data_IF_022095525365
#
_entry.id   IF_022095525365
#
_cell.length_a   1.000
_cell.length_b   1.000
_cell.length_c   1.000
_cell.angle_alpha   90.00
_cell.angle_beta   90.00
_cell.angle_gamma   90.00
#
_symmetry.space_group_name_H-M   'P 1'
#
loop_
_entity.id
_entity.type
_entity.pdbx_description
1 polymer ?
#
# COMPACT_ATOMS: atom_id res chain seq x y z
N UNK A 1 30.50 -3.53 -44.97
CA UNK A 1 31.64 -4.38 -44.93
C UNK A 1 32.88 -3.71 -44.40
N UNK A 2 33.56 -4.06 -43.49
CA UNK A 2 33.92 -5.59 -43.14
C UNK A 2 33.60 -4.89 -41.04
N UNK A 3 33.03 -5.85 -40.80
CA UNK A 3 33.47 -6.37 -39.01
C UNK A 3 35.14 -6.76 -39.18
N UNK A 4 35.49 -6.72 -38.21
CA UNK A 4 36.13 -7.37 -37.57
C UNK A 4 36.63 -7.04 -35.90
N UNK A 5 36.76 -8.19 -35.19
CA UNK A 5 36.86 -8.21 -33.28
C UNK A 5 38.53 -8.35 -33.34
N UNK A 6 39.15 -8.86 -32.48
CA UNK A 6 38.66 -9.91 -31.47
C UNK A 6 38.78 -9.81 -30.15
N UNK A 7 38.23 -10.90 -29.13
CA UNK A 7 38.31 -11.20 -28.08
C UNK A 7 38.90 -11.14 -27.08
N UNK A 8 39.01 -11.09 -25.65
CA UNK A 8 39.96 -11.95 -24.63
C UNK A 8 40.31 -11.61 -23.26
N UNK A 9 39.41 -11.05 -22.44
CA UNK A 9 40.42 -11.68 -21.10
C UNK A 9 41.60 -11.46 -20.92
N UNK A 10 41.74 -10.16 -20.16
CA UNK A 10 42.56 -10.78 -18.69
C UNK A 10 43.21 -9.59 -18.01
N UNK A 11 42.69 -10.12 -16.40
CA UNK A 11 43.63 -9.70 -15.18
C UNK A 11 44.23 -8.33 -15.15
N UNK A 12 43.24 -7.64 -13.51
CA UNK A 12 43.84 -6.61 -12.90
C UNK A 12 45.03 -6.30 -12.39
N UNK A 13 46.01 -5.76 -12.30
CA UNK A 13 47.33 -5.32 -11.50
C UNK A 13 46.24 -5.40 -10.08
N UNK A 14 46.91 -6.22 -9.47
CA UNK A 14 46.94 -6.11 -7.66
C UNK A 14 48.54 -5.73 -7.26
N UNK A 15 48.28 -4.98 -6.31
CA UNK A 15 49.60 -5.31 -5.64
C UNK A 15 50.50 -4.33 -5.96
N UNK A 16 51.97 -3.69 -4.84
CA UNK A 16 51.23 -3.42 -3.46
C UNK A 16 52.42 -2.17 -2.80
N UNK A 17 52.26 -1.50 -2.03
CA UNK A 17 53.03 -1.89 -0.66
C UNK A 17 52.72 -1.05 0.60
N UNK A 18 52.55 -0.79 1.84
CA UNK A 18 53.08 -1.48 2.75
C UNK A 18 51.89 -1.66 4.08
N UNK A 19 52.27 -2.63 4.73
CA UNK A 19 52.87 -4.00 5.50
C UNK A 19 51.83 -4.00 6.82
N UNK A 20 51.55 -5.81 6.83
CA UNK A 20 50.89 -6.05 7.79
C UNK A 20 50.15 -6.15 8.44
N UNK A 21 49.23 -7.16 8.06
CA UNK A 21 48.07 -8.71 8.86
C UNK A 21 49.06 -9.07 9.96
N UNK A 22 48.31 -9.72 11.45
CA UNK A 22 47.66 -11.26 11.21
C UNK A 22 46.62 -10.85 12.15
N UNK A 23 45.54 -11.67 11.84
CA UNK A 23 45.43 -13.30 11.98
C UNK A 23 44.48 -13.99 11.56
N UNK A 24 44.18 -14.82 10.86
CA UNK A 24 42.88 -15.08 10.42
C UNK A 24 42.36 -16.03 11.39
N UNK A 25 41.54 -16.02 12.04
CA UNK A 25 40.78 -17.14 12.31
C UNK A 25 39.12 -16.63 13.39
N UNK A 26 38.27 -16.84 12.00
CA UNK A 26 36.69 -17.43 12.69
C UNK A 26 36.32 -17.18 11.53
N UNK A 27 35.84 -17.73 10.76
CA UNK A 27 34.20 -17.65 10.15
C UNK A 27 33.18 -17.89 11.63
N UNK A 28 32.80 -17.36 11.75
CA UNK A 28 31.67 -16.75 13.13
C UNK A 28 30.15 -16.39 12.39
N UNK A 29 29.57 -17.55 12.15
CA UNK A 29 28.21 -17.35 11.27
C UNK A 29 27.37 -16.47 13.01
N UNK A 30 27.51 -15.37 12.40
CA UNK A 30 26.60 -14.98 13.68
C UNK A 30 25.64 -13.78 13.06
N UNK A 31 24.45 -14.35 12.29
CA UNK A 31 23.34 -14.40 12.75
C UNK A 31 22.96 -12.75 12.97
N UNK A 32 22.37 -12.18 12.20
CA UNK A 32 21.26 -11.06 12.52
C UNK A 32 20.74 -10.04 11.16
N UNK A 33 19.69 -10.61 10.91
CA UNK A 33 18.76 -9.91 9.58
C UNK A 33 19.15 -9.04 8.82
N UNK A 34 19.28 -8.98 7.41
CA UNK A 34 19.24 -8.03 6.48
C UNK A 34 17.74 -7.08 6.87
N UNK A 35 17.62 -5.43 6.27
CA UNK A 35 18.31 -5.38 5.05
C UNK A 35 18.70 -3.85 4.98
N UNK A 36 19.56 -4.31 3.71
CA UNK A 36 19.62 -2.71 2.42
C UNK A 36 18.77 -1.96 2.72
N UNK A 37 18.75 -0.46 3.12
CA UNK A 37 17.97 0.69 2.93
C UNK A 37 18.49 1.77 3.33
N UNK A 38 19.12 2.65 2.16
CA UNK A 38 19.90 3.92 2.17
C UNK A 38 18.98 4.25 1.08
N UNK A 39 17.87 4.38 0.93
CA UNK A 39 17.48 5.29 -0.13
C UNK A 39 16.84 6.81 0.79
N UNK A 40 17.99 7.41 0.94
CA UNK A 40 18.90 9.05 0.92
C UNK A 40 17.83 9.74 0.26
N UNK A 41 16.26 9.99 0.75
CA UNK A 41 15.91 11.20 -0.09
C UNK A 41 15.47 12.00 0.92
N UNK A 42 16.85 13.44 0.64
CA UNK A 42 16.18 14.29 1.35
C UNK A 42 16.69 15.33 0.62
N UNK A 43 15.46 16.16 -0.15
CA UNK A 43 15.27 17.13 -1.64
C UNK A 43 13.77 17.36 -1.34
N UNK A 44 13.22 16.89 -0.96
CA UNK A 44 11.92 17.37 -1.32
C UNK A 44 11.26 17.80 0.34
N UNK A 45 10.08 18.86 -0.40
CA UNK A 45 9.24 19.28 1.12
C UNK A 45 8.87 18.45 1.95
N UNK A 46 8.86 19.01 3.43
CA UNK A 46 7.95 18.38 4.54
C UNK A 46 7.06 17.61 4.34
N UNK A 47 5.92 18.54 3.45
CA UNK A 47 4.97 18.39 3.18
C UNK A 47 4.78 17.16 2.36
N UNK A 48 5.28 16.86 1.44
CA UNK A 48 5.13 15.79 0.82
C UNK A 48 5.98 14.32 1.18
N UNK A 49 6.84 14.93 2.00
CA UNK A 49 7.71 13.41 2.62
C UNK A 49 6.06 12.72 3.57
N UNK A 50 5.56 13.89 3.87
CA UNK A 50 4.29 13.14 5.46
C UNK A 50 3.43 12.86 4.42
N UNK A 51 2.75 13.59 2.67
CA UNK A 51 1.88 12.51 2.13
C UNK A 51 2.65 11.50 1.60
N UNK A 52 3.56 11.46 1.70
CA UNK A 52 4.28 9.76 0.62
C UNK A 52 4.37 8.81 2.36
N UNK A 53 4.42 9.05 3.08
CA UNK A 53 4.30 8.65 4.13
C UNK A 53 3.12 7.68 4.40
N UNK A 54 2.25 8.61 4.86
CA UNK A 54 0.42 8.27 4.66
C UNK A 54 -0.03 7.56 3.69
N UNK A 55 0.38 7.49 2.13
CA UNK A 55 0.47 6.77 1.58
C UNK A 55 0.79 5.58 1.22
N UNK A 56 1.69 5.41 2.12
CA UNK A 56 2.51 3.90 1.82
C UNK A 56 2.11 2.88 3.02
N UNK A 57 1.37 3.77 3.82
CA UNK A 57 -0.13 2.69 4.74
C UNK A 57 -0.90 1.78 4.35
N UNK A 58 -0.90 2.19 3.33
CA UNK A 58 -1.88 1.69 2.25
C UNK A 58 -1.42 0.51 1.70
N UNK A 59 -2.80 -0.34 2.02
CA UNK A 59 -2.36 -2.00 1.29
C UNK A 59 -2.16 -2.14 -0.12
N UNK A 60 -1.17 -2.47 -0.88
CA UNK A 60 -0.94 -2.11 -2.10
C UNK A 60 0.09 -0.89 -2.66
N UNK A 61 0.36 -0.55 -1.38
CA UNK A 61 0.62 0.85 -2.06
C UNK A 61 2.60 1.29 -1.49
N UNK A 62 3.19 0.69 -2.19
CA UNK A 62 4.79 0.92 -2.02
C UNK A 62 5.01 2.37 -2.30
N UNK A 63 6.80 2.34 -1.66
CA UNK A 63 7.34 3.85 -1.55
C UNK A 63 7.05 4.45 -3.07
N UNK A 64 7.64 3.69 -4.29
CA UNK A 64 7.36 3.94 -5.52
C UNK A 64 6.17 4.45 -6.04
N UNK A 65 5.72 3.77 -5.80
CA UNK A 65 3.76 3.97 -6.02
C UNK A 65 3.06 5.56 -4.94
N UNK A 66 3.46 5.11 -3.91
CA UNK A 66 3.34 6.77 -3.31
C UNK A 66 3.57 8.04 -3.60
N UNK A 67 5.28 8.07 -3.85
CA UNK A 67 5.57 9.47 -4.69
C UNK A 67 5.40 9.44 -6.02
N UNK A 68 4.95 8.56 -6.91
CA UNK A 68 4.07 8.88 -8.06
C UNK A 68 2.76 9.30 -7.67
N UNK A 69 2.11 8.87 -6.76
CA UNK A 69 0.83 9.72 -6.45
C UNK A 69 1.07 10.80 -5.63
N UNK A 70 1.93 11.13 -5.11
CA UNK A 70 1.72 12.78 -4.62
C UNK A 70 2.60 13.45 -5.18
N UNK A 71 3.28 13.02 -6.39
CA UNK A 71 3.67 14.15 -7.29
C UNK A 71 2.60 14.12 -8.39
N UNK A 72 1.17 13.21 -8.75
CA UNK A 72 0.37 13.60 -8.92
C UNK A 72 -0.92 14.64 -8.56
N UNK A 73 -1.45 14.59 -7.15
CA UNK A 73 -1.67 15.29 -6.46
C UNK A 73 -1.21 16.43 -6.61
N UNK A 74 0.34 16.77 -6.83
CA UNK A 74 0.83 17.83 -6.29
C UNK A 74 0.53 18.79 -7.95
N UNK A 75 0.38 18.13 -9.27
CA UNK A 75 -0.08 18.77 -10.54
C UNK A 75 -1.29 19.02 -10.48
N UNK A 76 -2.66 17.80 -9.45
CA UNK A 76 -3.65 18.09 -10.00
C UNK A 76 -4.31 19.61 -9.51
N UNK A 77 -5.62 20.11 -10.10
CA UNK A 77 -6.54 21.18 -9.34
C UNK A 77 -6.48 21.10 -7.50
N UNK A 78 -6.19 22.36 -7.44
CA UNK A 78 -6.64 22.70 -5.77
C UNK A 78 -7.92 21.58 -4.98
N UNK A 79 -8.77 22.30 -6.16
CA UNK A 79 -9.84 21.59 -5.57
C UNK A 79 -10.70 20.02 -5.84
N UNK A 80 -9.63 19.53 -6.73
CA UNK A 80 -9.86 18.27 -6.39
C UNK A 80 -8.89 17.01 -5.82
N UNK A 81 -7.79 17.76 -5.52
CA UNK A 81 -7.04 17.34 -4.12
C UNK A 81 -7.43 17.38 -2.74
N UNK A 82 -8.27 18.63 -2.77
CA UNK A 82 -8.96 18.90 -1.33
C UNK A 82 -10.42 18.10 -1.22
N UNK A 83 -11.08 17.71 -2.54
CA UNK A 83 -12.42 16.79 -2.41
C UNK A 83 -11.85 15.20 -2.11
N UNK A 84 -10.72 14.80 -2.36
CA UNK A 84 -10.52 13.10 -2.27
C UNK A 84 -9.75 13.88 -0.57
N UNK A 85 -9.05 14.72 0.03
CA UNK A 85 -9.07 14.60 1.39
C UNK A 85 -10.57 14.79 2.28
N UNK A 86 -11.45 15.58 1.72
CA UNK A 86 -12.91 15.51 2.51
C UNK A 86 -13.56 14.03 2.26
N UNK A 87 -13.34 13.11 1.17
CA UNK A 87 -13.95 12.25 0.78
C UNK A 87 -13.87 10.83 2.30
N UNK A 88 -11.97 11.04 2.45
CA UNK A 88 -11.50 10.12 3.12
C UNK A 88 -11.62 10.88 4.61
N UNK A 89 -12.05 11.69 4.75
CA UNK A 89 -12.89 12.40 6.37
C UNK A 89 -14.10 11.69 6.56
N UNK A 90 -15.19 12.26 5.56
CA UNK A 90 -16.42 11.88 5.57
C UNK A 90 -16.41 10.29 5.52
N UNK A 91 -15.95 9.23 5.14
CA UNK A 91 -15.65 8.09 5.20
C UNK A 91 -15.22 7.70 7.00
N UNK A 92 -14.51 8.39 7.26
CA UNK A 92 -14.10 7.85 8.57
C UNK A 92 -15.02 8.43 10.21
N UNK A 93 -15.55 9.18 9.53
CA UNK A 93 -16.54 10.48 10.38
C UNK A 93 -18.44 10.17 9.91
N UNK A 94 -18.64 9.73 9.17
CA UNK A 94 -20.27 9.17 8.64
C UNK A 94 -20.07 7.85 8.75
N UNK A 95 -19.66 6.66 8.59
CA UNK A 95 -19.85 5.30 8.45
C UNK A 95 -19.51 4.58 9.10
N UNK A 96 -20.69 4.00 9.49
CA UNK A 96 -20.69 3.24 10.66
C UNK A 96 -21.77 2.15 10.38
N UNK A 97 -21.32 1.22 11.65
CA UNK A 97 -21.81 -0.40 11.36
C UNK A 97 -23.65 0.05 11.89
N UNK A 98 -24.36 -0.84 11.26
CA UNK A 98 -26.11 -1.30 11.10
C UNK A 98 -26.24 -1.94 12.52
N UNK A 99 -26.85 -1.55 13.29
CA UNK A 99 -27.18 -1.91 14.73
C UNK A 99 -27.49 -3.64 14.59
N UNK A 100 -28.40 -4.20 13.25
CA UNK A 100 -28.86 -5.68 13.62
C UNK A 100 -27.77 -6.49 12.91
N UNK A 101 -27.25 -6.14 11.50
CA UNK A 101 -26.65 -6.91 10.57
C UNK A 101 -24.93 -6.55 10.42
N UNK A 102 -24.75 -5.50 11.16
CA UNK A 102 -23.12 -5.34 11.05
C UNK A 102 -23.21 -4.93 9.35
N UNK A 103 -23.75 -4.57 8.52
CA UNK A 103 -23.68 -3.93 7.47
C UNK A 103 -22.94 -2.43 7.53
N UNK A 104 -22.00 -1.62 6.78
CA UNK A 104 -21.74 -0.55 6.98
C UNK A 104 -22.78 0.84 6.29
N UNK A 105 -23.30 1.62 7.25
CA UNK A 105 -24.45 2.61 6.80
C UNK A 105 -23.79 3.85 6.99
N UNK A 106 -24.71 4.99 6.73
CA UNK A 106 -24.60 6.03 7.35
C UNK A 106 -25.36 6.37 8.36
N UNK A 107 -26.63 5.75 8.51
CA UNK A 107 -27.72 5.18 9.61
C UNK A 107 -27.51 4.68 10.64
N UNK A 108 -28.75 4.53 11.73
CA UNK A 108 -28.71 3.50 12.23
C UNK A 108 -29.30 2.26 12.18
N UNK A 109 -29.86 1.91 10.77
CA UNK A 109 -29.90 0.89 10.49
C UNK A 109 -29.24 0.78 8.80
N UNK A 110 -29.22 -0.40 8.02
CA UNK A 110 -29.42 -0.03 6.63
C UNK A 110 -30.34 -0.13 6.11
N UNK A 111 -30.27 0.07 4.48
CA UNK A 111 -31.34 0.27 4.06
C UNK A 111 -32.19 -1.18 3.74
N UNK A 112 -31.34 -1.90 3.89
CA UNK A 112 -31.84 -3.89 4.05
C UNK A 112 -32.62 -4.05 4.61
N UNK A 113 -31.88 -3.72 6.09
CA UNK A 113 -32.91 -4.10 7.51
C UNK A 113 -33.92 -3.07 7.22
N UNK A 114 -34.26 -1.65 6.95
CA UNK A 114 -35.27 -0.84 6.94
C UNK A 114 -36.77 -1.06 6.24
N UNK A 115 -35.79 -2.13 4.82
CA UNK A 115 -36.93 -2.42 4.19
C UNK A 115 -37.97 -3.81 4.58
N UNK A 116 -39.09 -3.50 5.11
CA UNK A 116 -40.24 -4.19 5.90
C UNK A 116 -40.94 -5.47 4.14
N UNK A 117 -40.64 -5.30 3.46
CA UNK A 117 -41.01 -6.37 1.91
C UNK A 117 -39.84 -7.33 2.52
N UNK A 118 -38.66 -7.12 3.38
CA UNK A 118 -37.93 -8.15 3.24
C UNK A 118 -38.17 -9.46 4.44
N UNK A 119 -38.20 -10.91 4.18
CA UNK A 119 -38.44 -11.85 5.16
C UNK A 119 -37.14 -11.46 6.39
N UNK A 120 -37.38 -11.43 7.35
CA UNK A 120 -36.79 -11.08 9.12
C UNK A 120 -36.57 -12.76 9.67
N UNK A 121 -37.53 -13.83 9.16
CA UNK A 121 -37.01 -15.13 9.31
C UNK A 121 -35.59 -15.83 9.02
N UNK A 122 -35.53 -15.56 7.77
CA UNK A 122 -33.96 -15.85 7.03
C UNK A 122 -32.45 -14.94 7.20
N UNK A 123 -31.41 -15.39 7.29
CA UNK A 123 -30.18 -14.44 7.57
C UNK A 123 -29.35 -15.24 6.99
N UNK A 124 -28.80 -14.30 5.99
CA UNK A 124 -27.93 -14.72 5.71
C UNK A 124 -26.30 -13.99 6.17
N UNK A 125 -25.23 -14.93 6.52
CA UNK A 125 -24.08 -14.25 7.07
C UNK A 125 -22.81 -14.82 6.47
N UNK A 126 -22.44 -13.25 6.07
CA UNK A 126 -21.09 -13.43 5.32
C UNK A 126 -20.19 -12.79 6.29
N UNK A 127 -19.02 -13.16 5.60
CA UNK A 127 -17.42 -13.06 6.33
C UNK A 127 -17.16 -11.25 6.56
N UNK A 128 -17.36 -10.66 5.51
CA UNK A 128 -17.00 -9.13 5.56
C UNK A 128 -18.22 -8.64 4.83
N UNK A 129 -18.20 -7.52 4.56
CA UNK A 129 -19.97 -6.19 4.47
C UNK A 129 -19.68 -6.36 2.84
N UNK A 130 -18.84 -6.63 2.24
CA UNK A 130 -17.94 -6.28 0.79
C UNK A 130 -18.62 -7.51 0.27
N UNK A 131 -19.27 -9.10 0.73
CA UNK A 131 -19.88 -10.05 0.41
C UNK A 131 -21.26 -9.58 0.61
N UNK A 132 -22.12 -9.20 0.87
CA UNK A 132 -23.19 -8.86 1.04
C UNK A 132 -23.58 -8.01 -0.39
N UNK A 133 -22.62 -6.99 -0.76
CA UNK A 133 -23.10 -6.64 -2.32
C UNK A 133 -23.19 -7.11 -3.24
N UNK A 134 -22.01 -8.78 -2.92
CA UNK A 134 -22.10 -9.43 -4.17
C UNK A 134 -23.23 -10.48 -4.01
N UNK A 135 -23.97 -10.84 -2.96
CA UNK A 135 -25.36 -11.37 -2.85
C UNK A 135 -26.52 -10.63 -3.02
N UNK A 136 -26.75 -9.06 -2.75
CA UNK A 136 -27.25 -8.46 -3.27
C UNK A 136 -27.78 -8.25 -4.45
N UNK A 137 -26.12 -8.09 -5.19
CA UNK A 137 -26.66 -7.86 -6.80
C UNK A 137 -27.33 -8.90 -7.40
N UNK A 138 -27.06 -10.18 -7.22
CA UNK A 138 -27.71 -11.36 -7.66
C UNK A 138 -29.40 -11.24 -7.52
N UNK A 139 -30.40 -9.75 -6.88
CA UNK A 139 -31.72 -9.60 -6.12
C UNK A 139 -32.37 -11.65 -6.26
N UNK A 140 -31.89 -12.47 -5.94
CA UNK A 140 -32.15 -13.87 -5.74
C UNK A 140 -32.86 -14.03 -4.08
N UNK A 141 -31.88 -13.28 -3.07
CA UNK A 141 -32.51 -13.30 -1.80
C UNK A 141 -33.03 -12.19 -1.78
N UNK A 142 -34.08 -12.54 -0.90
CA UNK A 142 -35.36 -11.85 -0.16
C UNK A 142 -35.52 -11.74 1.14
N UNK A 143 -34.17 -11.95 2.10
CA UNK A 143 -34.33 -11.86 3.53
C UNK A 143 -33.26 -11.57 4.21
#
# INVERSE_FOLDING_TARGET
MACDGPESSRRAPCAASHSAAPNSSRCSKRSLSWPRRRQNWPVVSPAIDNLVAQLTRLPGVGTRTAHRLAFHLLRAPKDEALALAAAVQDVKERVRFCKECGNLTEEELCSICEDARRDRTIVCVVEQPVDLISVERTHEYRG
#
